data_IF_865170523341
#
_entry.id   IF_865170523341
#
_cell.length_a   1.000
_cell.length_b   1.000
_cell.length_c   1.000
_cell.angle_alpha   90.00
_cell.angle_beta   90.00
_cell.angle_gamma   90.00
#
_symmetry.space_group_name_H-M   'P 1'
#
loop_
_entity.id
_entity.type
_entity.pdbx_description
1 polymer ?
#
# COMPACT_ATOMS: atom_id res chain seq x y z
N UNK A 1 5.14 -23.15 -18.37
CA UNK A 1 5.80 -22.06 -18.33
C UNK A 1 6.58 -22.24 -16.78
N UNK A 2 8.12 -22.49 -16.57
CA UNK A 2 8.58 -22.55 -15.33
C UNK A 2 9.35 -20.94 -14.65
N UNK A 3 8.82 -20.51 -13.50
CA UNK A 3 10.14 -19.99 -13.30
C UNK A 3 10.57 -19.80 -11.57
N UNK A 4 11.54 -19.27 -11.34
CA UNK A 4 12.15 -19.23 -9.72
C UNK A 4 11.27 -18.69 -8.93
N UNK A 5 10.82 -17.54 -9.37
CA UNK A 5 9.23 -16.80 -8.44
C UNK A 5 8.55 -16.25 -9.37
N UNK A 6 7.05 -16.61 -8.74
CA UNK A 6 5.71 -15.93 -9.02
C UNK A 6 5.48 -15.01 -8.03
N UNK A 7 5.32 -13.25 -8.39
CA UNK A 7 4.60 -12.10 -7.85
C UNK A 7 3.70 -11.96 -7.76
N UNK A 8 2.49 -12.11 -7.09
CA UNK A 8 0.71 -11.98 -7.25
C UNK A 8 0.48 -10.42 -6.91
N UNK A 9 0.23 -9.36 -7.63
CA UNK A 9 0.11 -8.08 -7.22
C UNK A 9 1.35 -6.95 -7.81
N UNK A 10 0.87 -6.17 -8.64
CA UNK A 10 1.97 -4.92 -9.15
C UNK A 10 1.97 -3.78 -8.67
N UNK A 11 1.45 -3.84 -7.37
CA UNK A 11 1.94 -2.78 -6.38
C UNK A 11 3.43 -2.57 -5.36
N UNK A 12 3.81 -1.43 -5.18
CA UNK A 12 4.92 -0.74 -4.63
C UNK A 12 5.48 -2.37 -3.78
N UNK A 13 5.21 -2.98 -3.21
CA UNK A 13 5.71 -4.27 -2.42
C UNK A 13 6.12 -5.27 -3.84
N UNK A 14 4.89 -5.22 -4.45
CA UNK A 14 5.50 -6.65 -5.26
C UNK A 14 6.12 -6.22 -6.78
N UNK A 15 6.48 -5.02 -6.99
CA UNK A 15 7.87 -4.57 -7.58
C UNK A 15 8.54 -4.55 -7.02
N UNK A 16 8.67 -4.19 -5.94
CA UNK A 16 10.24 -4.56 -4.61
C UNK A 16 10.88 -5.64 -5.03
N UNK A 17 9.86 -6.41 -4.65
CA UNK A 17 9.50 -8.34 -4.56
C UNK A 17 10.44 -8.68 -5.89
N UNK A 18 9.75 -8.14 -6.66
CA UNK A 18 10.00 -8.97 -8.31
C UNK A 18 11.54 -8.47 -8.85
N UNK A 19 12.00 -6.87 -8.73
CA UNK A 19 12.87 -6.14 -8.75
C UNK A 19 14.43 -6.85 -7.59
N UNK A 20 14.08 -6.88 -6.55
CA UNK A 20 15.00 -7.36 -5.61
C UNK A 20 15.44 -8.90 -5.73
N UNK A 21 14.29 -9.54 -6.32
CA UNK A 21 14.51 -11.11 -6.93
C UNK A 21 15.66 -11.34 -7.84
N UNK A 22 14.27 -10.32 -9.10
CA UNK A 22 15.59 -10.89 -10.51
C UNK A 22 17.16 -10.52 -10.33
N UNK A 23 17.31 -9.09 -9.42
CA UNK A 23 18.78 -8.51 -9.31
C UNK A 23 19.74 -9.60 -8.84
N UNK A 24 19.25 -10.57 -8.18
CA UNK A 24 19.73 -11.65 -7.34
C UNK A 24 19.92 -12.77 -8.26
N UNK A 25 19.38 -12.78 -9.42
CA UNK A 25 19.52 -13.81 -10.65
C UNK A 25 18.43 -14.91 -10.71
N UNK A 26 17.57 -14.59 -9.98
CA UNK A 26 16.48 -15.17 -10.12
C UNK A 26 15.51 -15.09 -11.66
N UNK A 27 14.49 -15.68 -12.37
CA UNK A 27 13.77 -15.56 -13.13
C UNK A 27 12.25 -15.51 -12.74
N UNK A 28 11.64 -14.29 -12.81
CA UNK A 28 10.49 -14.07 -11.96
C UNK A 28 9.33 -13.40 -12.92
N UNK A 29 8.08 -13.74 -12.88
CA UNK A 29 6.85 -13.59 -13.11
C UNK A 29 5.83 -12.85 -12.50
N UNK A 30 5.71 -11.03 -12.59
CA UNK A 30 5.08 -10.51 -12.17
C UNK A 30 3.83 -10.51 -12.49
N UNK A 31 2.55 -10.98 -11.78
CA UNK A 31 1.28 -10.80 -12.09
C UNK A 31 0.75 -9.69 -11.72
N UNK A 32 -0.23 -8.75 -12.74
CA UNK A 32 -1.13 -7.90 -11.99
C UNK A 32 -2.59 -7.80 -12.75
N UNK A 33 -3.21 -7.42 -11.97
CA UNK A 33 -4.75 -7.27 -12.40
C UNK A 33 -4.86 -6.23 -13.51
N UNK A 34 -4.00 -4.80 -13.05
CA UNK A 34 -4.74 -3.82 -14.24
C UNK A 34 -3.33 -3.52 -14.91
N UNK A 35 -3.53 -2.16 -16.01
CA UNK A 35 -2.79 -2.17 -17.16
C UNK A 35 -1.42 -1.37 -16.73
N UNK A 36 -1.11 -1.22 -15.53
CA UNK A 36 0.07 -0.92 -15.34
C UNK A 36 0.66 -0.68 -13.65
N UNK A 37 1.78 -0.68 -13.01
CA UNK A 37 2.34 -1.36 -11.86
C UNK A 37 2.17 0.72 -10.92
N UNK A 38 2.08 -0.38 -9.61
CA UNK A 38 2.07 0.75 -8.38
C UNK A 38 0.86 0.54 -7.41
N UNK A 39 -0.32 0.10 -7.79
CA UNK A 39 -1.76 -0.66 -7.18
C UNK A 39 -1.69 0.99 -6.85
N UNK A 40 -1.42 1.44 -5.61
CA UNK A 40 -2.56 2.08 -4.89
C UNK A 40 -2.19 3.59 -5.23
N UNK A 41 -0.85 3.92 -5.79
CA UNK A 41 -0.35 5.16 -6.82
C UNK A 41 -1.30 5.42 -7.75
N UNK A 42 -1.14 4.19 -8.68
CA UNK A 42 -1.76 4.70 -10.16
C UNK A 42 -3.19 4.34 -10.20
N UNK A 43 -3.93 3.05 -9.30
CA UNK A 43 -5.56 2.75 -9.75
C UNK A 43 -6.10 3.29 -8.60
N UNK A 44 -5.51 3.66 -7.45
CA UNK A 44 -6.30 4.12 -6.10
C UNK A 44 -5.80 5.54 -5.82
N UNK A 45 -5.19 6.26 -6.99
CA UNK A 45 -4.44 7.24 -6.74
C UNK A 45 -4.22 7.93 -5.24
N UNK A 46 -4.02 6.90 -4.38
CA UNK A 46 -3.41 7.58 -2.90
C UNK A 46 -2.24 8.26 -2.80
N UNK A 47 -2.27 9.45 -2.21
CA UNK A 47 -1.21 10.68 -2.79
C UNK A 47 -1.75 11.39 -1.09
N UNK A 48 -0.21 11.86 -0.74
CA UNK A 48 1.02 11.44 -0.65
C UNK A 48 1.24 10.24 -0.68
N UNK A 49 2.59 10.52 -0.17
CA UNK A 49 3.51 9.38 0.81
C UNK A 49 3.65 10.06 1.95
N UNK A 50 2.97 9.12 2.78
CA UNK A 50 2.76 9.37 4.04
C UNK A 50 4.60 9.15 4.71
N UNK A 51 4.24 9.96 5.53
CA UNK A 51 5.70 9.99 6.69
C UNK A 51 6.92 8.86 6.71
N UNK A 52 7.80 8.72 6.58
CA UNK A 52 8.74 7.79 6.36
C UNK A 52 10.19 7.70 6.68
N UNK A 53 10.00 8.97 7.52
CA UNK A 53 11.60 9.73 8.57
C UNK A 53 10.81 9.87 9.57
N UNK A 54 11.93 9.85 10.62
CA UNK A 54 12.20 10.59 11.95
C UNK A 54 12.96 11.57 12.61
N UNK A 55 12.48 12.45 12.95
CA UNK A 55 13.20 13.46 13.49
C UNK A 55 14.45 13.46 14.06
N UNK A 56 15.94 13.53 13.75
CA UNK A 56 16.36 13.43 14.93
C UNK A 56 17.71 15.05 15.11
N UNK A 57 18.40 14.88 16.31
CA UNK A 57 19.31 16.15 17.02
C UNK A 57 20.69 15.33 15.64
N UNK A 58 21.21 16.23 15.26
CA UNK A 58 23.02 16.19 14.67
C UNK A 58 23.11 17.69 14.89
N UNK A 59 23.82 17.32 16.60
CA UNK A 59 24.77 18.96 17.07
C UNK A 59 23.00 19.57 17.24
N UNK A 60 22.98 20.76 16.98
CA UNK A 60 22.41 22.29 17.22
C UNK A 60 20.98 21.84 15.93
N UNK A 61 21.17 21.00 15.22
CA UNK A 61 20.25 20.83 14.04
C UNK A 61 19.04 19.68 14.04
N UNK A 62 17.87 20.06 13.76
CA UNK A 62 16.91 18.98 13.42
C UNK A 62 16.71 18.09 12.22
N UNK A 63 17.60 16.98 12.19
CA UNK A 63 17.62 16.62 10.72
C UNK A 63 16.51 15.49 10.28
N UNK A 64 16.33 14.87 9.46
CA UNK A 64 15.34 13.94 8.98
C UNK A 64 16.37 12.16 9.11
N UNK A 65 16.14 11.55 9.77
CA UNK A 65 16.42 10.14 9.39
C UNK A 65 15.34 9.66 8.56
N UNK A 66 15.75 9.37 7.36
CA UNK A 66 15.20 8.17 6.53
C UNK A 66 14.96 7.10 7.04
N UNK A 67 13.58 6.58 7.53
CA UNK A 67 13.33 4.95 7.48
C UNK A 67 13.09 4.11 6.38
N UNK A 68 12.22 4.08 5.17
CA UNK A 68 12.28 3.51 4.56
C UNK A 68 13.23 4.29 3.04
N UNK A 69 14.76 2.97 2.56
CA UNK A 69 15.07 3.25 1.85
C UNK A 69 15.42 1.88 0.91
N UNK A 70 16.80 1.71 0.13
CA UNK A 70 16.90 0.88 -0.62
C UNK A 70 16.29 0.89 -2.29
N UNK A 71 15.52 0.37 -2.31
CA UNK A 71 14.24 -0.22 -3.35
C UNK A 71 13.29 1.31 -3.63
N UNK A 72 12.40 1.73 -2.60
CA UNK A 72 12.21 2.83 -2.20
C UNK A 72 12.54 4.28 -2.47
N UNK A 73 13.67 4.47 -1.83
CA UNK A 73 14.67 5.31 -2.47
C UNK A 73 15.38 5.56 -3.83
N UNK A 74 15.47 4.58 -4.18
CA UNK A 74 16.05 4.64 -5.78
C UNK A 74 14.56 5.10 -6.83
N UNK A 75 13.32 4.40 -6.34
CA UNK A 75 12.29 5.02 -7.12
C UNK A 75 11.86 6.06 -7.18
N UNK A 76 12.09 6.62 -5.40
CA UNK A 76 11.80 8.09 -5.41
C UNK A 76 13.02 9.15 -6.54
N UNK A 77 14.41 8.68 -6.00
CA UNK A 77 15.18 9.60 -7.09
C UNK A 77 15.06 9.80 -8.14
N UNK A 78 14.89 7.96 -9.06
CA UNK A 78 15.02 8.29 -10.13
C UNK A 78 12.98 9.18 -10.81
N UNK A 79 12.30 9.08 -9.64
CA UNK A 79 11.13 10.17 -9.98
C UNK A 79 11.04 11.08 -10.30
N UNK A 80 12.34 12.07 -9.20
CA UNK A 80 12.20 13.07 -9.05
C UNK A 80 13.18 13.74 -9.91
N UNK A 81 13.59 12.92 -11.31
CA UNK A 81 13.85 13.34 -12.28
C UNK A 81 13.23 14.15 -13.48
N UNK A 82 11.63 13.45 -13.19
CA UNK A 82 10.79 14.09 -14.36
C UNK A 82 10.05 15.56 -13.11
N UNK A 83 10.50 15.46 -12.07
CA UNK A 83 9.79 16.83 -11.42
C UNK A 83 10.23 17.72 -10.46
N UNK A 84 10.23 19.02 -10.82
CA UNK A 84 11.38 20.03 -10.71
C UNK A 84 10.48 20.24 -8.69
N UNK A 85 11.48 20.34 -8.16
CA UNK A 85 10.91 21.02 -6.82
C UNK A 85 10.20 20.18 -6.27
N UNK A 86 10.10 18.61 -6.01
CA UNK A 86 9.29 17.71 -5.58
C UNK A 86 9.75 17.23 -3.96
N UNK A 87 8.67 17.83 -3.12
CA UNK A 87 9.14 17.50 -1.59
C UNK A 87 9.21 16.30 -1.55
N UNK A 88 9.42 15.36 -0.06
CA UNK A 88 10.14 14.07 -0.20
C UNK A 88 8.42 13.21 -0.43
N UNK A 89 7.69 13.91 0.13
CA UNK A 89 6.36 13.31 0.44
C UNK A 89 5.69 13.47 -1.16
N UNK A 90 6.32 13.99 -2.05
CA UNK A 90 5.25 14.54 -3.34
C UNK A 90 5.39 13.65 -4.07
N UNK A 91 4.93 12.98 -5.66
CA UNK A 91 4.99 12.45 -6.44
C UNK A 91 4.07 12.97 -7.60
N UNK A 92 4.23 12.48 -8.93
CA UNK A 92 3.43 12.57 -10.04
C UNK A 92 3.13 11.18 -10.15
N UNK A 93 2.28 10.28 -10.29
CA UNK A 93 1.29 9.17 -10.41
C UNK A 93 1.58 8.49 -11.83
N UNK A 94 2.01 9.68 -12.62
CA UNK A 94 1.84 8.97 -14.16
C UNK A 94 3.18 8.78 -14.10
N UNK A 95 4.03 9.83 -13.60
CA UNK A 95 6.08 9.38 -14.12
C UNK A 95 6.02 8.03 -13.09
N UNK A 96 5.58 7.82 -11.82
CA UNK A 96 5.61 6.92 -11.22
C UNK A 96 5.65 5.52 -11.97
N UNK A 97 4.09 5.41 -12.86
CA UNK A 97 4.60 4.34 -13.85
C UNK A 97 5.25 4.15 -14.51
N UNK A 98 5.70 5.06 -14.99
CA UNK A 98 6.96 4.91 -16.00
C UNK A 98 8.28 4.54 -15.20
N UNK A 99 8.43 4.74 -14.18
CA UNK A 99 9.56 4.42 -13.58
C UNK A 99 9.73 3.49 -13.08
N UNK A 100 8.23 3.03 -12.32
CA UNK A 100 7.96 1.22 -12.13
C UNK A 100 8.37 0.25 -13.59
N UNK A 101 8.08 1.03 -14.40
CA UNK A 101 8.38 -0.03 -15.74
C UNK A 101 9.49 -0.27 -16.10
N UNK A 102 10.62 0.75 -16.11
CA UNK A 102 11.74 1.22 -16.28
C UNK A 102 12.74 0.22 -15.35
N UNK A 103 12.04 0.28 -14.05
CA UNK A 103 12.72 -0.35 -13.33
C UNK A 103 12.41 -2.43 -13.08
N UNK A 104 11.55 -2.90 -13.10
CA UNK A 104 11.22 -4.25 -13.69
C UNK A 104 11.50 -4.70 -14.89
N UNK A 105 11.91 -4.00 -16.33
CA UNK A 105 12.31 -4.32 -17.41
C UNK A 105 13.81 -4.18 -17.52
N UNK A 106 14.91 -3.36 -16.60
CA UNK A 106 16.34 -3.46 -16.27
C UNK A 106 16.51 -4.46 -15.53
N UNK A 107 15.82 -5.05 -14.73
CA UNK A 107 15.88 -6.04 -13.75
C UNK A 107 15.98 -7.24 -14.75
N UNK A 108 14.94 -7.08 -15.63
CA UNK A 108 14.65 -8.41 -16.44
C UNK A 108 13.08 -9.04 -15.71
N UNK A 109 12.40 -8.45 -14.99
CA UNK A 109 11.26 -9.04 -15.01
C UNK A 109 10.29 -9.07 -15.63
N UNK A 110 9.65 -10.57 -15.95
CA UNK A 110 8.51 -10.86 -16.80
C UNK A 110 7.19 -10.28 -16.22
N UNK A 111 6.72 -8.92 -16.73
CA UNK A 111 5.27 -8.25 -16.24
C UNK A 111 4.30 -8.87 -17.12
N UNK A 112 3.26 -9.54 -16.39
CA UNK A 112 1.90 -9.62 -16.72
C UNK A 112 0.57 -9.33 -16.54
N UNK A 113 0.15 -8.39 -17.42
CA UNK A 113 -0.95 -7.46 -17.23
C UNK A 113 -1.98 -7.72 -17.29
N UNK A 114 -3.23 -7.29 -17.00
CA UNK A 114 -4.59 -7.62 -17.16
C UNK A 114 -4.65 -9.01 -16.91
N UNK A 115 -3.76 -10.06 -15.80
CA UNK A 115 -3.62 -11.20 -15.43
C UNK A 115 -4.17 -11.15 -14.15
N UNK A 116 -5.08 -12.11 -13.47
CA UNK A 116 -5.79 -12.85 -12.26
C UNK A 116 -5.01 -13.45 -12.12
N UNK A 117 -4.26 -14.42 -10.72
CA UNK A 117 -4.41 -15.41 -10.21
C UNK A 117 -5.82 -15.95 -9.43
N UNK A 118 -6.34 -17.20 -9.72
CA UNK A 118 -7.72 -17.17 -9.54
C UNK A 118 -7.54 -18.51 -8.86
N UNK A 119 -6.98 -19.20 -8.91
CA UNK A 119 -6.61 -20.60 -8.49
C UNK A 119 -5.07 -20.98 -8.05
N UNK A 120 -5.09 -21.73 -7.13
CA UNK A 120 -3.03 -22.66 -6.88
C UNK A 120 -3.62 -24.01 -6.63
N UNK A 121 -2.55 -24.98 -6.82
CA UNK A 121 -2.34 -25.67 -6.95
C UNK A 121 -0.81 -26.09 -5.93
N UNK A 122 -1.25 -26.74 -4.83
CA UNK A 122 -0.28 -27.28 -3.46
C UNK A 122 -0.50 -28.86 -3.71
N UNK A 123 0.79 -28.98 -3.34
CA UNK A 123 1.31 -30.42 -2.45
C UNK A 123 2.27 -30.07 -1.25
N UNK A 124 1.83 -30.67 -0.39
CA UNK A 124 2.04 -31.42 0.85
C UNK A 124 1.65 -29.52 1.39
N UNK A 125 3.20 -29.22 2.21
CA UNK A 125 3.50 -28.04 2.56
C UNK A 125 4.03 -27.16 1.30
N UNK A 126 3.60 -26.89 -0.32
CA UNK A 126 4.77 -26.47 -0.78
C UNK A 126 3.39 -25.87 -2.16
N UNK A 127 3.55 -24.48 -2.44
CA UNK A 127 2.22 -24.38 -3.67
C UNK A 127 3.64 -25.04 -4.82
N UNK A 128 2.62 -25.78 -6.14
CA UNK A 128 3.22 -26.39 -7.11
C UNK A 128 3.05 -24.74 -8.31
N UNK A 129 2.12 -24.53 -8.17
CA UNK A 129 1.36 -23.89 -9.34
C UNK A 129 0.63 -22.91 -9.23
N UNK A 130 0.61 -21.44 -9.79
CA UNK A 130 -1.07 -20.97 -9.96
C UNK A 130 -1.14 -20.97 -11.24
N UNK A 131 -2.96 -20.56 -11.08
CA UNK A 131 -3.46 -20.65 -12.54
C UNK A 131 -4.18 -19.10 -12.46
N UNK A 132 -3.42 -18.71 -13.60
CA UNK A 132 -4.05 -17.47 -14.11
C UNK A 132 -5.03 -17.43 -14.98
N UNK A 133 -5.85 -16.50 -14.94
CA UNK A 133 -6.31 -16.04 -16.41
C UNK A 133 -6.47 -14.35 -16.75
N UNK A 134 -6.19 -14.01 -17.63
CA UNK A 134 -5.73 -13.51 -19.10
C UNK A 134 -6.52 -12.89 -20.50
N UNK A 135 -6.72 -12.02 -20.59
CA UNK A 135 -7.50 -12.45 -22.03
C UNK A 135 -8.60 -13.23 -22.50
N UNK A 136 -9.21 -13.67 -21.30
CA UNK A 136 -9.72 -15.08 -21.67
C UNK A 136 -9.14 -16.45 -21.92
N UNK A 137 -7.58 -16.15 -21.23
CA UNK A 137 -7.15 -17.64 -21.55
C UNK A 137 -6.88 -18.40 -20.07
N UNK A 138 -6.59 -19.28 -19.82
CA UNK A 138 -6.21 -20.00 -18.48
C UNK A 138 -5.13 -20.37 -18.92
N UNK A 139 -3.79 -20.02 -18.00
CA UNK A 139 -2.41 -20.05 -17.81
C UNK A 139 -2.20 -20.82 -16.89
N UNK A 140 -1.56 -21.91 -16.67
CA UNK A 140 -0.84 -22.86 -15.46
C UNK A 140 0.54 -21.57 -15.25
N UNK A 141 1.04 -21.32 -14.16
CA UNK A 141 2.20 -21.39 -14.22
C UNK A 141 3.61 -21.88 -13.08
N UNK A 142 3.94 -22.69 -13.09
CA UNK A 142 4.58 -23.16 -12.02
C UNK A 142 6.11 -22.64 -11.70
N UNK A 143 6.02 -22.69 -10.55
CA UNK A 143 7.26 -21.85 -9.83
C UNK A 143 7.40 -22.20 -8.66
N UNK A 144 9.36 -21.84 -8.43
CA UNK A 144 9.66 -22.62 -7.26
C UNK A 144 9.02 -21.80 -5.63
N UNK A 145 8.99 -20.63 -6.07
CA UNK A 145 8.66 -19.64 -4.87
C UNK A 145 7.57 -18.67 -5.09
N UNK A 146 7.03 -18.47 -4.37
CA UNK A 146 5.92 -17.71 -5.03
C UNK A 146 5.34 -16.08 -3.77
N UNK A 147 5.44 -15.44 -3.88
CA UNK A 147 5.01 -13.80 -3.31
C UNK A 147 3.59 -13.55 -3.75
N UNK A 148 2.65 -13.59 -2.16
CA UNK A 148 1.49 -12.22 -2.30
C UNK A 148 1.73 -10.86 -1.91
N UNK A 149 1.49 -10.79 -2.82
CA UNK A 149 1.36 -9.01 -2.71
C UNK A 149 0.15 -8.22 -3.24
N UNK A 150 -0.85 -8.66 -3.15
CA UNK A 150 -2.29 -8.84 -3.72
C UNK A 150 -3.00 -7.54 -2.92
N UNK A 151 -1.84 -7.23 -1.96
CA UNK A 151 -2.88 -6.15 -0.87
C UNK A 151 -4.09 -6.53 -0.20
N UNK A 152 -4.90 -7.46 -0.77
CA UNK A 152 -5.76 -8.42 -0.39
C UNK A 152 -5.72 -9.66 0.25
N UNK A 153 -5.14 -10.15 -0.20
CA UNK A 153 -4.53 -11.40 0.53
C UNK A 153 -5.31 -12.42 -0.58
N UNK A 154 -5.17 -12.38 -1.69
CA UNK A 154 -5.67 -13.20 -2.66
C UNK A 154 -4.76 -14.49 -3.02
N UNK A 155 -3.78 -14.38 -3.12
CA UNK A 155 -3.35 -15.47 -3.26
C UNK A 155 -2.93 -16.86 -2.09
N UNK A 156 -2.27 -15.81 -0.85
CA UNK A 156 -2.55 -17.09 0.35
C UNK A 156 -4.19 -17.44 0.68
N UNK A 157 -5.23 -16.53 0.32
CA UNK A 157 -6.42 -17.34 0.74
C UNK A 157 -6.62 -17.95 -0.14
N UNK A 158 -6.45 -18.18 -1.21
CA UNK A 158 -6.59 -19.57 -2.57
C UNK A 158 -5.92 -20.66 -1.49
N UNK A 159 -5.00 -20.29 -1.38
CA UNK A 159 -3.92 -21.32 -0.66
C UNK A 159 -4.29 -22.08 0.73
N UNK A 160 -5.64 -21.57 1.39
CA UNK A 160 -6.35 -21.75 2.60
C UNK A 160 -4.97 -21.56 3.53
N UNK A 161 -4.55 -20.08 3.04
CA UNK A 161 -4.28 -19.98 4.61
C UNK A 161 -4.73 -19.45 5.72
N UNK A 162 -4.46 -19.51 7.23
CA UNK A 162 -5.53 -18.68 8.00
C UNK A 162 -5.12 -16.91 8.01
N UNK A 163 -6.27 -16.53 7.86
CA UNK A 163 -6.20 -14.95 8.21
C UNK A 163 -7.45 -14.67 9.04
N UNK A 164 -7.29 -13.03 9.55
CA UNK A 164 -8.19 -12.45 10.28
C UNK A 164 -8.77 -11.22 8.77
N UNK A 165 -9.91 -11.19 8.92
CA UNK A 165 -10.28 -9.94 8.31
C UNK A 165 -10.91 -8.70 9.18
N UNK A 166 -10.38 -7.73 8.89
CA UNK A 166 -10.87 -6.54 9.51
C UNK A 166 -10.66 -6.71 11.04
N UNK A 167 -11.08 -5.79 11.90
CA UNK A 167 -10.69 -6.10 13.36
C UNK A 167 -10.81 -7.36 14.39
N UNK A 168 -10.48 -7.86 15.23
CA UNK A 168 -10.85 -8.79 15.76
C UNK A 168 -12.71 -9.09 16.40
N UNK A 169 -12.91 -8.37 17.06
CA UNK A 169 -14.29 -8.61 17.50
C UNK A 169 -15.17 -8.57 16.40
N UNK A 170 -15.86 -7.84 15.49
CA UNK A 170 -16.60 -8.33 14.43
C UNK A 170 -16.21 -8.26 13.16
N UNK A 171 -14.98 -8.41 12.72
CA UNK A 171 -14.66 -8.39 11.24
C UNK A 171 -14.65 -7.08 10.26
N UNK A 172 -14.88 -5.90 11.24
CA UNK A 172 -15.23 -4.74 9.90
C UNK A 172 -13.99 -4.32 9.45
N UNK A 173 -13.58 -4.44 8.67
CA UNK A 173 -12.78 -3.15 8.20
C UNK A 173 -12.64 -1.84 8.07
N UNK A 174 -11.76 -1.47 8.28
CA UNK A 174 -11.16 0.30 8.13
C UNK A 174 -12.23 0.50 6.49
N UNK A 175 -12.61 1.94 6.45
CA UNK A 175 -13.59 2.39 4.92
C UNK A 175 -13.06 2.34 4.14
N UNK A 176 -13.54 2.18 2.82
CA UNK A 176 -12.90 2.09 1.38
C UNK A 176 -13.25 4.10 1.10
N UNK A 177 -12.33 3.82 0.01
CA UNK A 177 -11.83 5.62 0.04
C UNK A 177 -11.23 5.66 -1.77
N UNK A 178 -12.47 6.23 -2.35
CA UNK A 178 -12.03 6.66 -4.01
C UNK A 178 -11.70 7.74 -3.72
N UNK A 179 -10.29 8.06 -4.25
CA UNK A 179 -9.55 9.49 -4.27
C UNK A 179 -9.80 10.28 -5.88
N UNK A 180 -9.89 11.56 -5.92
CA UNK A 180 -9.81 12.25 -7.01
C UNK A 180 -9.06 13.45 -7.03
N UNK A 181 -9.00 14.48 -8.09
CA UNK A 181 -8.86 15.56 -8.44
C UNK A 181 -9.41 16.55 -9.27
N UNK A 182 -9.23 17.94 -9.07
CA UNK A 182 -9.77 19.09 -9.50
C UNK A 182 -8.70 19.95 -9.86
N UNK A 183 -9.25 20.39 -11.06
CA UNK A 183 -8.33 21.15 -11.60
C UNK A 183 -9.03 22.90 -11.81
N UNK A 184 -7.81 23.76 -12.19
CA UNK A 184 -8.54 25.13 -11.99
C UNK A 184 -9.49 25.64 -10.60
N UNK A 185 -8.88 25.32 -9.69
CA UNK A 185 -9.02 25.62 -8.51
C UNK A 185 -8.03 26.87 -8.12
N UNK A 186 -8.15 28.20 -7.61
CA UNK A 186 -7.85 28.86 -6.85
C UNK A 186 -7.47 28.86 -5.13
N UNK A 187 -6.14 27.85 -5.10
CA UNK A 187 -6.03 27.38 -4.04
C UNK A 187 -5.34 28.28 -2.64
N UNK A 188 -5.38 29.65 -3.21
CA UNK A 188 -5.01 30.87 -2.05
C UNK A 188 -6.49 31.16 -1.76
N UNK A 189 -7.23 31.72 -2.36
CA UNK A 189 -8.92 31.74 -1.99
C UNK A 189 -9.62 30.24 -1.07
N UNK A 190 -9.23 28.63 -1.65
CA UNK A 190 -9.67 27.83 -0.76
C UNK A 190 -8.74 28.37 0.51
N UNK A 191 -7.65 28.10 0.43
CA UNK A 191 -6.85 28.31 1.77
C UNK A 191 -7.20 28.55 2.92
N UNK A 192 -8.15 30.19 2.54
CA UNK A 192 -8.75 30.77 3.43
C UNK A 192 -10.21 30.41 3.68
N UNK A 193 -10.54 30.30 2.93
CA UNK A 193 -12.35 29.87 2.92
C UNK A 193 -12.16 28.57 3.99
N UNK A 194 -10.97 27.55 3.60
CA UNK A 194 -11.28 26.29 4.26
C UNK A 194 -11.69 26.10 5.68
N UNK A 195 -11.06 26.73 6.73
CA UNK A 195 -12.12 26.64 7.90
C UNK A 195 -13.43 26.63 7.83
N UNK A 196 -14.20 27.83 6.85
CA UNK A 196 -15.31 28.27 6.85
C UNK A 196 -15.99 26.77 6.18
N UNK A 197 -15.62 26.34 5.54
CA UNK A 197 -15.86 25.18 4.63
C UNK A 197 -16.04 24.03 5.48
N UNK A 198 -15.10 23.49 5.91
CA UNK A 198 -15.30 22.55 7.24
C UNK A 198 -16.45 22.80 8.25
N UNK A 199 -16.49 23.70 9.13
CA UNK A 199 -17.74 24.11 9.53
C UNK A 199 -19.03 23.95 9.16
N UNK A 200 -19.36 24.50 7.28
CA UNK A 200 -20.74 24.39 6.51
C UNK A 200 -20.35 23.25 6.46
N UNK A 201 -19.88 22.22 6.45
CA UNK A 201 -19.93 20.64 5.79
C UNK A 201 -20.39 19.62 7.01
N UNK A 202 -19.89 19.84 8.08
CA UNK A 202 -20.45 19.28 9.61
C UNK A 202 -21.46 20.05 10.00
N UNK A 203 -22.09 21.07 9.11
CA UNK A 203 -23.48 21.39 9.99
C UNK A 203 -24.39 21.12 9.01
N UNK A 204 -24.11 21.00 7.40
CA UNK A 204 -24.71 20.37 6.78
C UNK A 204 -24.93 18.62 6.70
N UNK A 205 -23.98 18.07 7.08
CA UNK A 205 -23.51 16.84 7.44
C UNK A 205 -24.58 16.35 8.80
N UNK A 206 -24.50 17.40 9.84
CA UNK A 206 -25.48 16.96 10.95
C UNK A 206 -26.95 17.41 10.80
N UNK A 207 -27.55 17.98 9.88
CA UNK A 207 -28.52 18.21 8.71
C UNK A 207 -29.30 17.29 7.85
N UNK A 208 -28.25 16.15 7.62
CA UNK A 208 -28.69 15.09 6.57
C UNK A 208 -28.50 15.59 5.13
N UNK A 209 -28.05 17.04 5.00
CA UNK A 209 -28.17 17.13 3.62
C UNK A 209 -26.94 16.95 3.13
N UNK A 210 -25.32 16.69 3.97
CA UNK A 210 -24.57 15.62 2.94
C UNK A 210 -24.76 14.12 4.05
N UNK A 211 -24.67 13.31 2.98
CA UNK A 211 -24.77 12.08 3.55
C UNK A 211 -23.31 11.21 3.60
N UNK A 212 -22.55 11.45 3.11
CA UNK A 212 -20.92 11.26 3.14
C UNK A 212 -20.18 11.21 4.79
N UNK A 213 -20.03 10.02 5.22
CA UNK A 213 -19.65 10.06 6.67
C UNK A 213 -18.24 10.28 6.96
N UNK A 214 -17.72 11.46 6.05
CA UNK A 214 -15.99 11.75 6.42
C UNK A 214 -16.67 13.12 7.30
N UNK A 215 -16.08 13.30 8.13
CA UNK A 215 -15.51 13.82 9.20
C UNK A 215 -15.40 15.32 8.86
N UNK A 216 -14.35 15.71 7.34
CA UNK A 216 -13.56 16.52 7.50
C UNK A 216 -13.95 16.41 5.49
N UNK A 217 -13.25 18.10 5.24
CA UNK A 217 -12.87 17.62 3.56
C UNK A 217 -11.32 17.27 3.46
N UNK A 218 -11.00 15.85 3.42
CA UNK A 218 -9.67 15.91 3.46
C UNK A 218 -8.85 16.14 2.00
N UNK A 219 -7.48 17.25 2.29
CA UNK A 219 -7.49 17.41 0.80
C UNK A 219 -5.76 17.93 0.79
N UNK A 220 -5.04 17.27 -0.05
CA UNK A 220 -3.47 17.50 -0.34
C UNK A 220 -3.23 18.44 -1.43
N UNK A 221 -1.81 19.36 -1.81
CA UNK A 221 -1.50 20.11 -2.24
C UNK A 221 -0.04 19.32 -3.19
N UNK A 222 0.24 20.17 -3.66
CA UNK A 222 1.53 19.78 -4.49
C UNK A 222 1.43 18.61 -5.70
N UNK A 223 0.43 18.37 -6.30
CA UNK A 223 -0.10 17.88 -7.47
C UNK A 223 0.15 18.26 -8.71
N UNK A 224 -0.02 20.13 -8.50
CA UNK A 224 -0.08 20.88 -9.78
C UNK A 224 -0.16 22.12 -9.44
N UNK A 225 -0.15 23.13 -9.87
CA UNK A 225 -0.14 25.04 -9.81
C UNK A 225 -1.73 25.19 -9.51
N UNK A 226 -2.57 24.61 -10.05
CA UNK A 226 -4.51 24.87 -9.93
C UNK A 226 -4.89 23.07 -9.54
N UNK A 227 -4.25 22.68 -9.06
CA UNK A 227 -4.87 21.26 -8.75
C UNK A 227 -4.87 20.57 -7.13
N UNK A 228 -6.08 20.73 -6.83
CA UNK A 228 -6.50 19.97 -5.37
C UNK A 228 -7.08 18.21 -5.33
N UNK A 229 -6.28 17.43 -4.88
CA UNK A 229 -6.31 16.44 -4.99
C UNK A 229 -6.93 16.08 -3.34
N UNK A 230 -8.07 15.08 -3.35
CA UNK A 230 -9.72 14.85 -2.56
C UNK A 230 -9.14 13.47 -1.99
N UNK A 231 -9.09 12.69 -0.84
CA UNK A 231 -8.96 11.64 0.02
C UNK A 231 -10.41 11.96 0.73
N UNK A 232 -11.02 12.62 0.49
CA UNK A 232 -12.72 13.06 1.22
C UNK A 232 -13.61 12.11 1.21
N UNK A 233 -13.85 10.64 0.45
CA UNK A 233 -14.76 9.89 0.19
C UNK A 233 -14.85 9.15 1.31
N UNK A 234 -15.98 8.39 1.92
CA UNK A 234 -16.19 6.97 2.94
C UNK A 234 -17.25 6.25 3.09
N UNK A 235 -16.61 4.86 2.53
CA UNK A 235 -17.88 3.89 2.34
C UNK A 235 -17.53 2.80 3.40
N UNK A 236 -18.37 2.71 4.28
CA UNK A 236 -18.39 2.12 5.69
C UNK A 236 -19.08 0.81 5.21
N UNK A 237 -19.01 -0.16 6.52
CA UNK A 237 -19.96 -1.69 6.71
C UNK A 237 -19.44 -1.86 5.38
N UNK A 238 -19.25 -2.23 4.99
CA UNK A 238 -18.96 -3.19 3.38
C UNK A 238 -17.69 -4.08 3.64
N UNK A 239 -18.06 -5.57 2.84
CA UNK A 239 -16.61 -6.65 3.27
C UNK A 239 -15.57 -5.98 1.82
N UNK A 240 -14.98 -6.07 2.13
CA UNK A 240 -13.87 -5.11 0.91
C UNK A 240 -13.23 -6.59 -0.05
N UNK A 241 -13.60 -7.26 0.36
CA UNK A 241 -13.51 -8.98 -0.30
C UNK A 241 -14.32 -9.70 -0.96
N UNK A 242 -15.81 -9.16 -0.80
CA UNK A 242 -17.02 -9.46 -1.48
C UNK A 242 -17.16 -8.39 -2.66
N UNK A 243 -16.82 -9.27 -4.02
CA UNK A 243 -16.91 -8.69 -4.92
C UNK A 243 -18.34 -7.60 -5.31
N UNK A 244 -19.52 -7.99 -4.44
CA UNK A 244 -20.54 -7.28 -4.77
C UNK A 244 -20.79 -6.26 -3.75
N UNK A 245 -20.08 -6.18 -2.35
CA UNK A 245 -19.58 -5.12 -2.05
C UNK A 245 -18.42 -4.08 -2.01
N UNK A 246 -17.65 -4.51 -2.84
CA UNK A 246 -17.03 -3.58 -3.81
C UNK A 246 -17.09 -2.74 -4.95
N UNK A 247 -18.09 -3.72 -5.46
CA UNK A 247 -19.18 -3.11 -6.57
C UNK A 247 -20.06 -1.99 -5.80
N UNK A 248 -20.82 -2.12 -4.73
CA UNK A 248 -21.41 -0.73 -4.05
C UNK A 248 -20.91 -0.13 -3.33
N UNK A 249 -19.75 -0.32 -3.01
CA UNK A 249 -18.74 0.81 -2.93
C UNK A 249 -18.27 1.73 -3.70
N UNK A 250 -17.66 1.39 -4.97
CA UNK A 250 -17.38 2.26 -5.74
C UNK A 250 -18.67 3.19 -6.73
N UNK A 251 -19.79 2.51 -6.62
CA UNK A 251 -20.79 3.51 -6.91
C UNK A 251 -21.32 4.89 -5.90
N UNK A 252 -21.38 4.18 -4.47
CA UNK A 252 -21.55 4.63 -3.26
C UNK A 252 -20.26 6.30 -3.27
N UNK A 253 -18.94 5.60 -3.37
CA UNK A 253 -17.71 7.19 -3.53
C UNK A 253 -17.94 7.75 -4.74
N UNK A 254 -18.40 7.23 -5.78
CA UNK A 254 -18.64 8.65 -6.94
C UNK A 254 -19.87 9.17 -6.49
N UNK A 255 -20.50 8.70 -5.67
CA UNK A 255 -21.85 9.51 -5.58
C UNK A 255 -21.63 10.55 -4.46
N UNK A 256 -20.58 10.46 -3.64
CA UNK A 256 -20.13 10.81 -2.50
C UNK A 256 -19.12 11.85 -3.12
N UNK A 257 -18.23 11.85 -3.82
CA UNK A 257 -17.26 12.91 -5.01
C UNK A 257 -18.42 13.88 -5.26
N UNK A 258 -19.72 13.68 -6.10
CA UNK A 258 -20.64 13.91 -7.01
C UNK A 258 -21.34 15.52 -6.14
N UNK A 259 -21.64 14.47 -4.85
CA UNK A 259 -22.22 15.11 -3.42
C UNK A 259 -20.85 16.54 -2.87
N UNK A 260 -19.89 16.46 -2.91
CA UNK A 260 -18.77 17.17 -2.22
C UNK A 260 -18.84 17.87 -3.82
N UNK A 261 -18.27 17.84 -4.83
CA UNK A 261 -18.46 18.81 -5.57
C UNK A 261 -19.58 19.98 -6.21
N UNK A 262 -20.60 19.28 -5.65
CA UNK A 262 -22.11 20.31 -5.54
C UNK A 262 -21.51 21.09 -4.30
N UNK A 263 -21.34 20.98 -3.33
CA UNK A 263 -21.30 21.76 -2.18
C UNK A 263 -20.12 22.55 -1.98
N UNK A 264 -18.95 21.91 -2.72
CA UNK A 264 -17.71 23.32 -2.86
C UNK A 264 -18.14 23.83 -3.86
N UNK A 265 -18.64 23.83 -5.10
CA UNK A 265 -19.20 25.06 -6.19
C UNK A 265 -20.29 25.81 -5.32
N UNK A 266 -21.27 25.60 -4.41
CA UNK A 266 -22.30 26.41 -4.51
C UNK A 266 -21.89 26.79 -2.98
N UNK A 267 -20.48 26.84 -2.59
CA UNK A 267 -20.01 27.12 -1.05
C UNK A 267 -18.93 28.34 -1.14
N UNK A 268 -18.10 28.33 -2.09
CA UNK A 268 -16.80 28.64 -2.46
C UNK A 268 -16.76 29.03 -3.88
N UNK A 269 -16.14 30.61 -3.93
CA UNK A 269 -15.94 30.86 -5.24
C UNK A 269 -14.16 30.26 -5.58
N UNK A 270 -13.91 29.83 -4.74
CA UNK A 270 -12.34 28.86 -5.63
C UNK A 270 -12.72 27.74 -6.51
N UNK A 271 -13.74 27.09 -6.41
CA UNK A 271 -14.08 26.50 -7.07
C UNK A 271 -14.95 26.92 -8.67
N UNK A 272 -14.98 27.97 -8.98
CA UNK A 272 -16.08 28.69 -9.58
C UNK A 272 -15.33 28.31 -11.37
N UNK A 273 -14.33 27.97 -11.46
CA UNK A 273 -13.79 27.60 -12.78
C UNK A 273 -13.38 26.29 -12.76
N UNK A 274 -13.38 25.50 -11.72
CA UNK A 274 -13.20 24.05 -11.32
C UNK A 274 -13.33 23.03 -12.38
N UNK A 275 -12.83 22.10 -12.70
CA UNK A 275 -13.06 20.91 -13.38
C UNK A 275 -12.65 19.33 -12.44
N UNK A 276 -13.59 18.77 -12.55
CA UNK A 276 -13.10 17.30 -12.55
C UNK A 276 -12.19 16.40 -13.01
N UNK A 277 -10.66 16.54 -13.10
CA UNK A 277 -10.06 15.93 -14.03
C UNK A 277 -9.82 14.48 -13.95
N UNK A 278 -9.32 13.57 -12.72
CA UNK A 278 -9.25 12.45 -12.17
C UNK A 278 -10.25 11.77 -11.26
N UNK A 279 -10.99 10.80 -11.39
CA UNK A 279 -11.46 9.96 -10.35
C UNK A 279 -10.50 8.86 -9.91
N UNK A 280 -9.94 8.01 -9.01
CA UNK A 280 -9.30 6.47 -9.01
C UNK A 280 -10.25 5.53 -9.84
N UNK A 281 -9.33 4.55 -10.75
CA UNK A 281 -9.99 3.83 -11.58
C UNK A 281 -10.77 2.61 -10.54
N UNK A 282 -9.94 2.50 -9.68
CA UNK A 282 -10.28 1.48 -8.36
C UNK A 282 -11.03 2.32 -6.94
N UNK A 283 -11.60 1.67 -6.17
CA UNK A 283 -11.82 2.21 -4.73
C UNK A 283 -10.20 2.04 -4.11
N UNK A 284 -10.30 2.65 -3.39
CA UNK A 284 -8.73 2.64 -2.26
C UNK A 284 -9.39 1.61 -0.94
N UNK A 285 -8.80 0.05 -0.79
CA UNK A 285 -9.08 -0.79 0.70
C UNK A 285 -7.98 -0.35 1.38
N UNK A 286 -8.17 0.32 2.39
CA UNK A 286 -7.30 0.34 3.49
C UNK A 286 -6.94 -0.93 4.39
N UNK A 287 -7.94 -1.58 4.45
CA UNK A 287 -7.62 -3.07 5.22
C UNK A 287 -8.57 -4.06 4.56
N UNK A 288 -8.08 -5.20 4.43
CA UNK A 288 -9.06 -6.59 4.24
C UNK A 288 -8.07 -7.58 5.10
N UNK A 289 -8.11 -8.89 4.17
CA UNK A 289 -7.72 -10.00 4.78
C UNK A 289 -5.91 -9.88 5.21
N UNK A 290 -5.55 -10.20 6.51
CA UNK A 290 -4.21 -9.87 7.01
C UNK A 290 -4.28 -11.62 7.53
N UNK A 291 -2.93 -12.11 7.07
CA UNK A 291 -2.56 -13.38 7.23
C UNK A 291 -2.51 -13.68 8.68
N UNK A 292 -2.37 -14.73 9.28
CA UNK A 292 -2.17 -15.29 10.59
C UNK A 292 -1.06 -16.09 10.28
N UNK A 293 -0.16 -15.38 10.39
CA UNK A 293 1.66 -15.73 9.97
C UNK A 293 2.46 -16.46 11.60
N UNK A 294 3.62 -16.76 10.91
CA UNK A 294 4.25 -17.44 12.26
C UNK A 294 4.48 -15.82 13.44
N UNK A 295 4.40 -14.56 12.88
CA UNK A 295 4.62 -13.91 14.22
C UNK A 295 3.38 -12.78 13.50
N UNK A 296 2.19 -12.36 14.73
CA UNK A 296 1.61 -11.72 14.13
C UNK A 296 1.87 -10.44 14.83
N UNK A 297 2.29 -9.58 14.03
CA UNK A 297 2.69 -8.16 14.75
C UNK A 297 1.94 -7.15 15.21
N UNK A 298 1.62 -6.65 16.26
CA UNK A 298 0.60 -6.15 17.14
C UNK A 298 1.02 -4.39 17.66
N UNK A 299 0.03 -4.14 17.50
CA UNK A 299 -0.06 -2.36 18.05
C UNK A 299 0.90 -2.04 19.66
N UNK A 300 0.58 -3.13 19.85
CA UNK A 300 1.57 -2.74 21.56
C UNK A 300 3.08 -3.13 21.02
N UNK A 301 3.26 -3.72 19.70
CA UNK A 301 4.89 -3.70 19.68
C UNK A 301 5.27 -3.26 18.89
N UNK A 302 4.10 -1.88 18.30
CA UNK A 302 4.72 -0.79 17.51
C UNK A 302 4.54 -0.14 18.87
N UNK A 303 3.93 0.46 19.60
CA UNK A 303 3.63 1.36 20.41
C UNK A 303 5.07 1.33 21.33
N UNK A 304 5.68 0.35 21.55
CA UNK A 304 6.63 0.44 22.15
C UNK A 304 8.00 0.37 21.51
N UNK A 305 7.90 0.90 20.99
CA UNK A 305 9.07 0.38 19.72
C UNK A 305 10.01 -0.52 19.93
N UNK A 306 9.37 -2.10 19.30
CA UNK A 306 10.23 -3.41 19.85
C UNK A 306 11.26 -3.56 18.53
N UNK A 307 12.36 -3.29 19.14
CA UNK A 307 13.27 -3.70 18.36
C UNK A 307 13.57 -5.25 17.70
N UNK A 308 13.04 -6.13 17.05
CA UNK A 308 13.15 -7.67 16.92
C UNK A 308 14.59 -7.86 16.08
N UNK A 309 14.91 -9.01 16.51
CA UNK A 309 16.73 -9.53 15.60
C UNK A 309 16.50 -9.97 14.33
N UNK A 310 15.53 -10.05 13.87
CA UNK A 310 14.87 -10.50 12.45
C UNK A 310 14.28 -9.33 11.54
N UNK A 311 14.65 -8.19 12.18
CA UNK A 311 14.07 -6.73 11.15
C UNK A 311 14.31 -6.45 10.30
N UNK A 312 13.60 -6.66 9.13
CA UNK A 312 13.44 -6.23 7.56
C UNK A 312 13.17 -4.93 7.72
N UNK A 313 12.63 -4.14 8.50
CA UNK A 313 11.86 -3.00 8.03
C UNK A 313 11.71 -1.73 9.04
N UNK A 314 11.85 -0.53 8.89
CA UNK A 314 11.38 0.14 9.90
C UNK A 314 10.46 0.89 9.52
N UNK A 315 9.44 1.54 10.53
CA UNK A 315 8.56 2.49 10.44
C UNK A 315 8.12 3.43 11.52
N UNK A 316 7.41 4.49 11.86
CA UNK A 316 6.86 5.37 12.65
C UNK A 316 6.02 5.87 12.04
N UNK A 317 5.17 5.40 11.56
CA UNK A 317 3.54 5.95 10.57
C UNK A 317 2.68 5.81 12.26
N UNK A 318 1.86 7.46 12.28
CA UNK A 318 0.80 6.46 13.33
C UNK A 318 0.05 5.71 12.98
N UNK A 319 -0.29 4.90 14.40
CA UNK A 319 -1.55 4.05 14.14
C UNK A 319 -2.80 4.76 13.73
N UNK A 320 -2.90 4.61 12.58
CA UNK A 320 -3.95 5.35 11.95
C UNK A 320 -5.22 4.54 12.06
N UNK A 321 -6.53 4.43 12.57
CA UNK A 321 -7.71 3.71 12.65
C UNK A 321 -8.63 4.59 11.93
N UNK A 322 -8.80 4.39 11.08
CA UNK A 322 -10.52 5.32 10.46
C UNK A 322 -11.42 4.42 10.89
N UNK A 323 -12.64 4.65 11.84
CA UNK A 323 -13.97 4.16 12.43
C UNK A 323 -14.28 3.02 11.42
N UNK A 324 -14.95 1.71 11.52
CA UNK A 324 -15.53 1.06 10.36
C UNK A 324 -16.91 1.38 10.10
N UNK A 325 -17.32 2.21 11.47
CA UNK A 325 -18.71 2.02 11.69
C UNK A 325 -19.56 3.30 10.93
N UNK A 326 -18.92 4.51 11.27
CA UNK A 326 -18.91 6.02 10.81
C UNK A 326 -17.72 7.06 10.73
N UNK A 327 -18.02 7.70 11.34
CA UNK A 327 -17.44 8.83 11.59
C UNK A 327 -15.90 8.75 12.39
N UNK A 328 -15.07 9.96 12.55
CA UNK A 328 -13.63 9.66 13.31
C UNK A 328 -12.95 8.64 12.65
N UNK A 329 -11.92 9.16 12.89
CA UNK A 329 -9.94 8.48 13.24
C UNK A 329 -9.40 8.42 14.26
N UNK A 330 -9.06 7.63 14.85
CA UNK A 330 -8.28 7.70 15.91
C UNK A 330 -6.59 7.63 15.80
N UNK A 331 -5.62 7.92 16.21
CA UNK A 331 -4.53 8.52 16.20
C UNK A 331 -3.38 8.10 17.05
N UNK A 332 -2.59 7.31 17.07
CA UNK A 332 -1.26 7.33 18.23
C UNK A 332 -0.52 7.23 17.35
N UNK A 333 0.63 8.76 17.59
CA UNK A 333 1.71 9.29 16.89
C UNK A 333 3.28 8.94 17.90
N UNK A 334 3.95 8.46 17.21
CA UNK A 334 5.19 8.71 17.48
C UNK A 334 6.54 9.92 17.65
N UNK A 335 6.38 9.93 18.95
CA UNK A 335 8.06 11.11 18.94
C UNK A 335 9.00 11.19 18.41
N UNK A 336 9.66 12.00 18.14
CA UNK A 336 11.13 12.29 17.54
C UNK A 336 12.24 11.62 17.76
N UNK A 337 12.87 10.96 16.98
CA UNK A 337 13.64 9.80 17.13
C UNK A 337 12.88 7.82 17.38
N UNK A 338 11.51 8.34 17.80
CA UNK A 338 10.92 7.46 17.79
C UNK A 338 10.62 6.25 16.30
N UNK A 339 11.24 5.12 16.61
CA UNK A 339 10.30 4.10 15.23
C UNK A 339 10.67 2.89 15.49
N UNK A 340 9.72 1.76 15.20
CA UNK A 340 9.38 0.23 15.48
C UNK A 340 10.12 -0.46 13.99
N UNK A 341 10.41 -2.04 14.43
CA UNK A 341 10.48 -2.56 13.70
C UNK A 341 9.81 -3.71 13.45
N UNK A 342 10.01 -3.76 12.43
CA UNK A 342 8.78 -5.00 11.79
C UNK A 342 9.85 -6.33 11.69
N UNK A 343 9.32 -7.44 11.93
CA UNK A 343 10.07 -8.75 11.69
C UNK A 343 9.85 -9.77 10.21
N UNK A 344 10.66 -10.35 9.96
CA UNK A 344 10.60 -11.11 8.62
C UNK A 344 9.00 -12.24 8.92
N UNK A 345 9.56 -12.81 10.46
CA UNK A 345 8.19 -13.65 10.72
C UNK A 345 7.15 -12.74 10.10
N UNK A 346 6.90 -11.86 9.89
CA UNK A 346 5.19 -11.37 10.01
C UNK A 346 5.52 -11.63 8.44
N UNK A 347 6.24 -11.77 7.48
CA UNK A 347 5.62 -12.49 6.07
C UNK A 347 5.57 -13.86 5.93
N UNK A 348 5.84 -14.22 6.55
CA UNK A 348 5.53 -16.08 6.93
C UNK A 348 4.45 -16.63 6.87
N UNK A 349 3.59 -17.42 6.20
CA UNK A 349 2.63 -18.33 6.22
C UNK A 349 3.41 -19.42 7.43
N UNK A 350 2.48 -19.81 8.20
CA UNK A 350 2.47 -21.30 9.09
C UNK A 350 2.27 -22.54 7.92
N UNK A 351 1.59 -22.07 6.96
CA UNK A 351 0.78 -23.59 6.20
C UNK A 351 2.47 -23.84 5.12
N UNK A 352 2.92 -22.91 4.40
CA UNK A 352 3.29 -23.19 3.56
C UNK A 352 5.07 -22.84 3.52
N UNK A 353 5.94 -23.58 2.54
CA UNK A 353 7.50 -23.78 3.11
C UNK A 353 8.22 -22.81 1.50
N UNK A 354 7.25 -22.26 0.88
CA UNK A 354 7.91 -21.95 -0.59
C UNK A 354 6.77 -20.47 -0.63
N UNK A 355 6.22 -20.06 0.10
CA UNK A 355 5.11 -19.01 0.04
C UNK A 355 5.33 -17.54 1.51
N UNK A 356 5.77 -16.64 0.79
CA UNK A 356 5.82 -15.30 1.40
C UNK A 356 4.50 -14.10 1.37
N UNK A 357 4.41 -13.79 2.07
CA UNK A 357 3.77 -12.65 1.92
C UNK A 357 4.06 -10.68 2.21
N UNK A 358 3.46 -9.99 1.11
CA UNK A 358 4.62 -8.76 1.60
C UNK A 358 3.12 -7.50 1.14
N UNK A 359 3.44 -6.35 1.66
CA UNK A 359 2.38 -5.18 1.92
C UNK A 359 1.68 -5.38 2.64
N UNK A 360 0.14 -5.31 2.74
CA UNK A 360 -1.02 -4.38 3.52
C UNK A 360 -1.40 -5.62 3.83
N UNK A 361 -1.20 -6.52 3.46
CA UNK A 361 -1.80 -7.97 4.30
C UNK A 361 -0.81 -8.77 4.59
N UNK A 362 0.43 -7.90 5.15
CA UNK A 362 1.37 -8.85 6.17
C UNK A 362 0.42 -9.37 7.57
N UNK A 363 1.27 -10.59 8.03
CA UNK A 363 0.41 -10.76 9.50
C UNK A 363 0.95 -9.68 10.65
N UNK A 364 0.11 -9.21 11.16
CA UNK A 364 -0.26 -7.80 11.68
C UNK A 364 -1.79 -7.80 12.39
N UNK A 365 -2.33 -7.41 13.68
CA UNK A 365 -3.37 -7.12 14.28
C UNK A 365 -3.91 -6.07 13.52
N UNK A 366 -5.70 -5.64 13.73
CA UNK A 366 -5.70 -4.21 13.16
C UNK A 366 -5.26 -2.99 13.36
N UNK A 367 -4.74 -3.14 14.63
CA UNK A 367 -3.91 -1.51 14.97
C UNK A 367 -2.63 -1.43 14.46
N UNK A 368 -1.95 -2.41 14.25
CA UNK A 368 -0.63 -3.00 13.73
C UNK A 368 -0.68 -2.21 12.06
N UNK A 369 -1.87 -3.35 11.71
CA UNK A 369 -1.82 -3.03 9.80
C UNK A 369 -1.98 -1.35 9.19
N UNK A 370 -2.88 -0.63 10.44
CA UNK A 370 -2.97 0.85 10.29
C UNK A 370 -1.55 1.57 10.11
N UNK A 371 -0.72 0.91 11.00
CA UNK A 371 0.31 1.95 10.68
C UNK A 371 1.24 1.86 9.57
N UNK A 372 1.35 -0.21 9.18
CA UNK A 372 2.63 -0.89 8.74
C UNK A 372 2.38 -0.61 7.29
N UNK A 373 0.90 -0.20 6.93
CA UNK A 373 -0.06 -0.14 5.43
C UNK A 373 0.89 1.02 4.53
N UNK A 374 1.66 1.51 5.22
CA UNK A 374 1.46 2.81 4.12
C UNK A 374 2.63 2.34 3.22
N UNK A 375 1.78 3.26 2.13
CA UNK A 375 3.26 2.68 0.66
C UNK A 375 4.84 2.94 1.06
N UNK A 376 5.90 3.50 1.44
CA UNK A 376 6.85 3.30 1.81
C UNK A 376 6.96 2.12 2.63
N UNK A 377 6.68 1.35 3.70
CA UNK A 377 6.91 0.39 4.69
C UNK A 377 6.76 -0.62 3.39
N UNK A 378 5.37 -0.62 2.76
CA UNK A 378 5.06 -1.95 1.80
C UNK A 378 6.23 -1.98 1.15
N UNK A 379 6.47 -1.02 0.22
CA UNK A 379 7.93 -1.47 -0.48
C UNK A 379 9.47 -2.05 -0.18
N UNK A 380 9.03 -1.94 1.21
CA UNK A 380 10.63 -2.22 2.09
C UNK A 380 10.53 -3.72 2.49
N UNK A 381 8.99 -4.25 2.94
CA UNK A 381 8.56 -5.45 2.76
C UNK A 381 8.59 -6.31 1.65
N UNK A 382 8.26 -5.72 0.33
CA UNK A 382 8.84 -6.47 -0.59
C UNK A 382 9.73 -6.24 -1.34
N UNK A 383 10.67 -5.64 -1.18
CA UNK A 383 12.13 -5.69 -1.19
C UNK A 383 12.98 -6.86 -0.16
N UNK A 384 12.41 -6.92 1.03
CA UNK A 384 12.95 -7.79 1.84
C UNK A 384 11.96 -9.74 1.24
N UNK A 385 11.20 -9.18 1.29
CA UNK A 385 10.72 -10.50 0.97
C UNK A 385 11.04 -10.98 -0.73
N UNK A 386 11.33 -10.39 -1.56
CA UNK A 386 12.23 -10.70 -2.86
C UNK A 386 14.17 -11.23 -2.59
N UNK A 387 14.27 -10.19 -1.65
CA UNK A 387 15.51 -10.84 -0.95
C UNK A 387 15.69 -12.11 -0.70
N UNK A 388 14.66 -12.44 0.49
CA UNK A 388 14.48 -13.82 0.96
C UNK A 388 14.36 -14.97 0.51
N UNK A 389 13.79 -14.84 -0.44
CA UNK A 389 13.41 -15.70 -1.68
C UNK A 389 14.68 -15.94 -2.18
N UNK A 390 15.67 -15.21 -3.01
CA UNK A 390 17.04 -15.56 -3.72
C UNK A 390 17.83 -15.68 -2.87
N UNK A 391 17.67 -15.49 -1.12
CA UNK A 391 18.48 -16.19 -0.52
C UNK A 391 18.34 -18.15 -0.04
N UNK A 392 16.68 -18.13 -0.06
CA UNK A 392 16.42 -19.27 0.02
C UNK A 392 16.63 -20.45 -1.03
N UNK A 393 16.28 -19.74 -2.43
CA UNK A 393 16.64 -20.52 -3.55
C UNK A 393 17.89 -20.57 -3.96
N UNK A 394 19.37 -19.64 -3.51
CA UNK A 394 20.49 -20.07 -3.84
C UNK A 394 20.93 -21.19 -2.49
N UNK A 395 20.41 -21.04 -1.56
CA UNK A 395 20.75 -21.80 -0.30
C UNK A 395 20.00 -23.36 -0.51
N UNK A 396 18.99 -23.61 -1.43
CA UNK A 396 18.10 -24.67 -1.74
C UNK A 396 17.29 -24.77 0.17
N UNK A 397 17.25 -23.58 0.54
CA UNK A 397 16.40 -23.75 1.54
C UNK A 397 15.44 -23.43 1.42
N UNK A 398 14.05 -23.44 2.20
CA UNK A 398 12.75 -22.81 2.53
C UNK A 398 12.98 -21.44 2.70
N UNK A 399 11.47 -21.02 3.38
CA UNK A 399 11.36 -19.48 3.36
C UNK A 399 11.27 -19.76 5.04
N UNK A 400 11.13 -20.17 5.48
CA UNK A 400 11.31 -20.60 6.85
C UNK A 400 12.57 -20.67 7.60
N UNK A 401 13.51 -21.25 6.88
CA UNK A 401 15.09 -21.45 7.43
C UNK A 401 15.90 -20.26 6.81
N UNK A 402 15.49 -19.27 5.96
CA UNK A 402 16.44 -18.34 5.81
C UNK A 402 16.60 -17.83 6.73
N UNK A 403 18.35 -17.67 7.13
CA UNK A 403 19.36 -16.85 7.93
C UNK A 403 18.97 -15.39 7.52
N UNK A 404 18.32 -15.30 8.90
CA UNK A 404 18.33 -13.83 8.87
C UNK A 404 19.26 -12.68 9.21
N UNK A 405 20.21 -13.02 9.30
CA UNK A 405 21.64 -12.25 9.46
C UNK A 405 22.10 -12.30 8.03
N UNK A 406 22.07 -12.92 7.48
CA UNK A 406 22.63 -13.09 5.93
C UNK A 406 21.40 -11.98 5.11
N UNK A 407 20.22 -12.31 5.34
CA UNK A 407 19.13 -10.81 5.09
C UNK A 407 19.51 -9.87 5.16
N UNK A 408 19.37 -9.77 6.45
CA UNK A 408 19.86 -8.11 7.17
C UNK A 408 21.48 -7.56 6.26
N UNK A 409 21.79 -8.59 6.34
CA UNK A 409 23.25 -8.37 5.74
C UNK A 409 23.22 -7.84 4.50
N UNK A 410 22.14 -8.30 3.67
CA UNK A 410 22.33 -8.31 1.84
C UNK A 410 21.26 -6.61 2.11
N UNK A 411 20.08 -6.78 2.51
CA UNK A 411 19.43 -5.55 2.54
C UNK A 411 20.33 -4.15 3.05
N UNK A 412 20.80 -4.45 3.88
CA UNK A 412 21.87 -3.09 4.00
C UNK A 412 22.70 -2.99 2.96
N UNK A 413 23.72 -4.27 2.36
CA UNK A 413 24.23 -4.02 0.93
C UNK A 413 23.56 -3.28 -0.20
N UNK A 414 22.09 -3.59 -0.14
CA UNK A 414 21.42 -2.71 -1.30
C UNK A 414 20.87 -1.59 -0.74
N UNK A 415 21.04 -1.23 0.13
CA UNK A 415 20.96 0.56 0.90
C UNK A 415 19.37 0.58 1.63
N UNK A 416 19.04 -0.44 2.08
CA UNK A 416 17.87 -0.55 3.19
C UNK A 416 18.27 0.28 4.51
N UNK A 417 17.49 0.45 5.04
CA UNK A 417 17.74 1.09 6.57
C UNK A 417 17.03 0.32 7.58
N UNK A 418 17.73 -0.80 8.67
CA UNK A 418 17.27 -1.83 9.54
C UNK A 418 17.70 -1.19 10.78
#
# INVERSE_FOLDING_TARGET
MKYNLVVAGGGLSGVAAAVSAAREGLTVLLVEKSGCLGGAISNNLVYPFMPYWTKQKDGSDICKKYLSQGIFKEMKVRHDRYVDDCKDHEFNSEYLKIVLDDMTAEAGVDVLFHAVVYDVKTDNRKISSVEITAKAQKITIEADFFIDATGDGDLFYLAGCDYQLGRESDSLCQPMTTCFRMSGVDLDLFTEERPRLQELYKEKQAKGEITNPRENILVFFGVGEDVLHFNSTRVVMLDPTNPFDVSKAEVIARKQIHELIGFLKENSAAFNESALISVAVNIGVRESRKLKGVHILSGDELINCTRFEDSIALGNYDIDIHSPTGTGTSHRYFGDGEYYTIPYRSLLPKEYDNLLVAGRCISATHEAQASVRIMPICCCLGEAAGTAVSIAHNTNKNVHTVDTKALQKKLTENGAML
#
